data_IF_357815236468
#
_entry.id   IF_357815236468
#
_cell.length_a   1.000
_cell.length_b   1.000
_cell.length_c   1.000
_cell.angle_alpha   90.00
_cell.angle_beta   90.00
_cell.angle_gamma   90.00
#
_symmetry.space_group_name_H-M   'P 1'
#
loop_
_entity.id
_entity.type
_entity.pdbx_description
1 polymer ?
#
# COMPACT_ATOMS: atom_id res chain seq x y z
N UNK A 1 -17.30 -33.71 -17.34
CA UNK A 1 -16.53 -33.58 -16.33
C UNK A 1 -17.06 -32.68 -14.45
N UNK A 2 -16.95 -33.47 -13.67
CA UNK A 2 -17.17 -33.58 -12.42
C UNK A 2 -17.32 -32.51 -11.87
N UNK A 3 -17.57 -31.68 -10.86
CA UNK A 3 -17.38 -30.29 -10.45
C UNK A 3 -15.55 -30.08 -10.16
N UNK A 4 -15.58 -31.23 -8.97
CA UNK A 4 -14.31 -31.14 -8.55
C UNK A 4 -12.83 -31.04 -9.73
N UNK A 5 -13.24 -32.06 -11.14
CA UNK A 5 -11.97 -31.51 -11.66
C UNK A 5 -12.20 -29.98 -12.39
N UNK A 6 -13.10 -29.34 -12.42
CA UNK A 6 -12.88 -27.69 -12.85
C UNK A 6 -12.44 -27.11 -11.28
N UNK A 7 -12.78 -27.54 -10.06
CA UNK A 7 -12.31 -26.60 -9.03
C UNK A 7 -10.16 -26.98 -8.89
N UNK A 8 -10.23 -28.28 -9.03
CA UNK A 8 -8.65 -28.61 -9.16
C UNK A 8 -7.88 -27.78 -10.05
N UNK A 9 -8.64 -27.98 -11.42
CA UNK A 9 -8.06 -26.85 -12.85
C UNK A 9 -7.82 -25.00 -12.71
N UNK A 10 -9.23 -24.84 -11.33
CA UNK A 10 -8.61 -23.80 -11.13
C UNK A 10 -7.65 -23.11 -10.19
N UNK A 11 -7.96 -24.03 -9.17
CA UNK A 11 -6.64 -23.63 -7.83
C UNK A 11 -5.69 -23.89 -8.68
N UNK A 12 -4.96 -24.77 -9.41
CA UNK A 12 -3.72 -24.88 -9.92
C UNK A 12 -3.48 -23.55 -10.96
N UNK A 13 -4.80 -23.21 -12.13
CA UNK A 13 -4.09 -21.85 -12.43
C UNK A 13 -4.31 -20.75 -11.44
N UNK A 14 -4.90 -20.51 -10.35
CA UNK A 14 -4.58 -19.70 -9.36
C UNK A 14 -3.44 -19.94 -8.77
N UNK A 15 -2.82 -20.73 -8.70
CA UNK A 15 -1.25 -20.94 -7.53
C UNK A 15 -0.46 -20.74 -8.74
N UNK A 16 -0.47 -21.03 -9.69
CA UNK A 16 0.68 -21.05 -11.32
C UNK A 16 1.03 -19.42 -11.58
N UNK A 17 -0.40 -19.04 -11.35
CA UNK A 17 -0.49 -17.22 -11.66
C UNK A 17 0.33 -16.57 -10.38
N UNK A 18 -0.15 -16.66 -9.37
CA UNK A 18 0.26 -16.18 -7.74
C UNK A 18 2.04 -16.49 -7.91
N UNK A 19 2.58 -17.54 -8.21
CA UNK A 19 3.98 -18.19 -8.46
C UNK A 19 4.34 -17.40 -9.30
N UNK A 20 4.38 -17.12 -10.15
CA UNK A 20 4.91 -16.31 -11.88
C UNK A 20 4.73 -14.34 -10.97
N UNK A 21 3.47 -14.06 -10.19
CA UNK A 21 3.73 -13.23 -9.36
C UNK A 21 5.03 -13.05 -8.96
N UNK A 22 4.99 -14.07 -7.84
CA UNK A 22 6.67 -13.73 -6.96
C UNK A 22 7.82 -14.09 -7.69
N UNK A 23 7.63 -14.88 -8.96
CA UNK A 23 8.90 -14.82 -9.55
C UNK A 23 9.15 -13.23 -10.48
N UNK A 24 8.20 -12.73 -10.70
CA UNK A 24 8.55 -10.79 -10.94
C UNK A 24 8.66 -10.10 -9.68
N UNK A 25 8.33 -10.37 -8.62
CA UNK A 25 9.20 -9.92 -7.77
C UNK A 25 10.57 -9.99 -7.44
N UNK A 26 10.93 -11.37 -7.60
CA UNK A 26 12.40 -12.15 -7.51
C UNK A 26 13.08 -11.25 -8.34
N UNK A 27 12.91 -11.21 -9.59
CA UNK A 27 13.64 -10.47 -10.58
C UNK A 27 13.79 -8.36 -10.18
N UNK A 28 12.89 -8.69 -9.57
CA UNK A 28 12.90 -6.87 -9.33
C UNK A 28 13.92 -6.98 -7.75
N UNK A 29 13.49 -8.12 -7.08
CA UNK A 29 14.14 -7.90 -5.48
C UNK A 29 15.48 -8.48 -5.69
N UNK A 30 15.97 -8.75 -6.52
CA UNK A 30 17.64 -9.78 -7.06
C UNK A 30 18.16 -7.87 -7.71
N UNK A 31 17.66 -7.12 -7.92
CA UNK A 31 17.87 -5.83 -8.52
C UNK A 31 18.54 -5.19 -7.32
N UNK A 32 17.59 -5.19 -5.92
CA UNK A 32 18.14 -4.33 -4.86
C UNK A 32 19.69 -4.72 -4.14
N UNK A 33 20.32 -5.77 -4.68
CA UNK A 33 21.72 -6.05 -4.31
C UNK A 33 22.28 -4.85 -4.77
N UNK A 34 23.25 -4.53 -3.96
CA UNK A 34 24.07 -3.16 -3.77
C UNK A 34 23.47 -1.83 -4.31
N UNK A 35 22.12 -1.50 -3.87
CA UNK A 35 21.40 -0.57 -3.36
C UNK A 35 21.49 -0.52 -2.18
N UNK A 36 21.77 1.17 -1.92
CA UNK A 36 21.84 1.70 -0.69
C UNK A 36 20.95 2.21 -0.36
N UNK A 37 20.76 2.85 0.91
CA UNK A 37 19.59 4.12 1.37
C UNK A 37 17.95 3.58 1.44
N UNK A 38 18.09 2.08 1.58
CA UNK A 38 16.73 1.66 1.32
C UNK A 38 16.31 1.02 2.86
N UNK A 39 14.82 1.00 2.79
CA UNK A 39 14.55 0.07 4.47
C UNK A 39 14.68 -0.89 5.05
N UNK A 40 15.30 -1.49 5.71
CA UNK A 40 15.53 -2.70 6.09
C UNK A 40 14.80 -3.32 5.41
N UNK A 41 13.13 -3.05 5.86
CA UNK A 41 12.38 -4.27 5.43
C UNK A 41 12.48 -4.91 3.50
N UNK A 42 12.93 -3.65 3.09
CA UNK A 42 13.26 -4.80 1.08
C UNK A 42 14.05 -5.79 1.18
N UNK A 43 15.42 -5.62 2.27
CA UNK A 43 16.10 -6.40 1.99
C UNK A 43 16.10 -7.95 2.57
N UNK A 44 15.17 -7.73 3.72
CA UNK A 44 14.33 -8.58 4.15
C UNK A 44 13.53 -9.45 3.10
N UNK A 45 12.68 -8.61 3.00
CA UNK A 45 11.50 -9.08 2.28
C UNK A 45 11.94 -9.67 0.48
N UNK A 46 13.19 -9.00 -0.11
CA UNK A 46 13.79 -9.54 -1.30
C UNK A 46 14.20 -11.13 -0.74
N UNK A 47 14.98 -11.38 0.14
CA UNK A 47 15.54 -12.58 0.40
C UNK A 47 14.20 -13.68 0.58
N UNK A 48 12.96 -13.50 0.92
CA UNK A 48 12.25 -13.79 1.22
C UNK A 48 11.18 -14.45 -0.18
N UNK A 49 10.89 -13.58 -1.13
CA UNK A 49 10.21 -13.57 -1.92
C UNK A 49 10.25 -14.80 -3.19
N UNK A 50 11.63 -15.99 -3.37
CA UNK A 50 11.96 -16.57 -3.71
C UNK A 50 11.44 -17.67 -2.57
N UNK A 51 11.70 -17.68 -1.52
CA UNK A 51 11.02 -19.32 -0.36
C UNK A 51 10.09 -19.10 -1.16
N UNK A 52 8.67 -17.93 -1.21
CA UNK A 52 7.61 -18.07 -0.75
C UNK A 52 6.91 -18.03 -2.37
N UNK A 53 7.58 -18.45 -3.24
CA UNK A 53 7.32 -18.65 -4.29
C UNK A 53 7.52 -19.99 -4.91
N UNK A 54 8.75 -20.72 -3.70
CA UNK A 54 8.89 -22.20 -3.54
C UNK A 54 7.87 -22.89 -2.62
N UNK A 55 6.83 -22.29 -1.55
CA UNK A 55 5.54 -22.10 -0.85
C UNK A 55 4.53 -23.15 -1.86
N UNK A 56 4.69 -22.02 -2.97
CA UNK A 56 3.64 -21.92 -3.83
C UNK A 56 3.80 -23.54 -4.68
N UNK A 57 5.01 -23.73 -5.11
CA UNK A 57 5.63 -25.66 -6.23
C UNK A 57 4.90 -26.55 -4.78
N UNK A 58 5.48 -26.39 -3.70
CA UNK A 58 4.76 -26.75 -2.77
C UNK A 58 3.36 -27.51 -3.23
N UNK A 59 2.30 -26.08 -2.82
CA UNK A 59 0.94 -26.45 -2.95
C UNK A 59 0.87 -26.42 -3.91
N UNK A 60 1.12 -26.51 -5.27
CA UNK A 60 0.92 -26.94 -6.96
C UNK A 60 1.26 -28.89 -6.95
N UNK A 61 1.68 -29.19 -6.35
CA UNK A 61 2.23 -30.65 -5.97
C UNK A 61 1.52 -31.31 -5.49
N UNK A 62 0.94 -30.65 -4.41
CA UNK A 62 -0.05 -31.02 -3.33
C UNK A 62 -1.99 -31.36 -4.08
N UNK A 63 -1.81 -30.37 -4.50
CA UNK A 63 -3.04 -30.05 -5.36
C UNK A 63 -3.28 -31.08 -6.48
N UNK A 64 -2.28 -31.70 -7.46
CA UNK A 64 -2.17 -32.38 -8.22
C UNK A 64 -2.06 -33.89 -7.74
N UNK A 65 -1.90 -34.16 -6.65
CA UNK A 65 -1.98 -35.06 -5.64
C UNK A 65 -3.23 -35.58 -4.83
N UNK A 66 -3.59 -34.43 -4.88
CA UNK A 66 -5.12 -34.37 -4.10
C UNK A 66 -6.00 -35.06 -4.68
N UNK A 67 -6.50 -35.84 -3.61
CA UNK A 67 -8.31 -36.78 -4.01
C UNK A 67 -9.26 -35.84 -4.17
N UNK A 68 -10.10 -36.77 -4.76
CA UNK A 68 -11.96 -36.11 -4.56
C UNK A 68 -12.64 -35.64 -3.52
N UNK A 69 -12.51 -35.88 -2.47
CA UNK A 69 -12.60 -35.27 -0.74
C UNK A 69 -12.08 -34.30 -0.62
N UNK A 70 -11.10 -33.77 -1.05
CA UNK A 70 -10.33 -32.57 -0.66
C UNK A 70 -11.16 -30.52 -1.28
N UNK A 71 -11.92 -30.76 -1.67
CA UNK A 71 -12.86 -29.72 -2.68
C UNK A 71 -12.92 -28.91 -2.17
N UNK A 72 -13.26 -28.71 -0.43
CA UNK A 72 -13.23 -27.46 0.39
C UNK A 72 -11.90 -27.19 0.34
N UNK A 73 -10.73 -27.82 0.30
CA UNK A 73 -9.76 -27.46 0.69
C UNK A 73 -9.27 -26.57 -0.72
N UNK A 74 -9.33 -27.49 -1.61
CA UNK A 74 -8.89 -26.93 -3.00
C UNK A 74 -9.69 -25.44 -3.23
N UNK A 75 -11.25 -25.03 -3.24
CA UNK A 75 -11.69 -23.97 -2.88
C UNK A 75 -10.61 -22.88 -1.62
N UNK A 76 -10.44 -23.41 -0.59
CA UNK A 76 -9.40 -22.67 0.01
C UNK A 76 -7.76 -22.23 -0.25
N UNK A 77 -7.34 -23.25 -0.66
CA UNK A 77 -5.54 -22.66 -1.41
C UNK A 77 -6.07 -21.72 -2.85
N UNK A 78 -7.30 -21.75 -3.66
CA UNK A 78 -7.36 -21.30 -4.49
C UNK A 78 -7.62 -19.76 -3.98
N UNK A 79 -8.42 -19.33 -2.96
CA UNK A 79 -8.84 -18.09 -2.30
C UNK A 79 -7.87 -17.43 -1.86
N UNK A 80 -6.41 -18.58 -1.25
CA UNK A 80 -5.68 -17.90 -0.98
C UNK A 80 -4.51 -17.46 -1.68
N UNK A 81 -4.28 -18.03 -2.43
CA UNK A 81 -3.47 -17.86 -3.77
C UNK A 81 -4.12 -16.72 -4.31
N UNK A 82 -5.21 -16.68 -4.67
CA UNK A 82 -5.90 -15.26 -5.55
C UNK A 82 -5.85 -14.21 -4.71
N UNK A 83 -5.47 -14.49 -3.28
CA UNK A 83 -5.25 -13.20 -2.47
C UNK A 83 -4.03 -13.09 -2.24
N UNK A 84 -2.65 -14.28 -2.26
CA UNK A 84 -1.39 -13.84 -2.74
C UNK A 84 -1.28 -13.15 -3.43
N UNK A 85 -1.60 -13.33 -5.02
CA UNK A 85 -1.72 -13.03 -6.06
C UNK A 85 -1.50 -11.26 -6.47
N UNK A 86 -2.72 -10.82 -5.60
CA UNK A 86 -3.02 -9.44 -5.82
C UNK A 86 -2.37 -8.39 -4.66
N UNK A 87 -1.78 -9.25 -3.54
CA UNK A 87 -0.47 -8.72 -2.50
C UNK A 87 0.97 -8.67 -3.55
N UNK A 88 1.02 -10.08 -4.38
CA UNK A 88 2.73 -9.74 -5.08
C UNK A 88 2.71 -8.15 -6.14
N UNK A 89 1.19 -8.20 -6.28
CA UNK A 89 1.36 -6.97 -7.46
C UNK A 89 1.09 -6.02 -6.52
N UNK A 90 0.95 -5.79 -5.16
CA UNK A 90 1.12 -4.49 -4.86
C UNK A 90 2.43 -4.55 -4.01
N UNK A 91 3.38 -5.47 -3.67
CA UNK A 91 4.94 -5.50 -3.96
C UNK A 91 5.60 -5.19 -4.67
N UNK A 92 5.09 -5.57 -5.80
CA UNK A 92 5.83 -5.18 -7.69
C UNK A 92 5.76 -3.55 -7.43
N UNK A 93 4.68 -2.88 -7.05
CA UNK A 93 4.93 -1.64 -7.23
C UNK A 93 5.72 -0.87 -6.40
N UNK A 94 5.62 -1.28 -5.25
CA UNK A 94 6.78 -0.81 -4.24
C UNK A 94 8.15 -1.43 -4.90
N UNK A 95 8.53 -2.60 -5.40
CA UNK A 95 9.96 -2.61 -5.54
C UNK A 95 10.28 -1.83 -7.20
N UNK A 96 9.42 -2.26 -7.87
CA UNK A 96 9.52 -0.64 -9.26
C UNK A 96 9.78 0.68 -8.65
N UNK A 97 9.24 1.13 -7.56
CA UNK A 97 9.70 2.52 -7.63
C UNK A 97 11.06 2.52 -7.03
N UNK A 98 11.93 1.70 -6.44
CA UNK A 98 12.98 1.44 -5.98
C UNK A 98 13.64 1.12 -6.76
N UNK A 99 13.59 0.42 -7.57
CA UNK A 99 14.68 -0.49 -8.54
C UNK A 99 14.75 0.61 -9.90
N UNK A 100 13.84 1.57 -10.24
CA UNK A 100 13.85 2.38 -11.47
C UNK A 100 15.26 3.29 -11.38
N UNK A 101 15.72 3.17 -12.36
CA UNK A 101 17.12 3.78 -13.03
C UNK A 101 17.09 5.12 -12.61
N UNK A 102 17.75 6.01 -11.68
CA UNK A 102 17.59 7.59 -11.59
C UNK A 102 18.56 7.29 -10.01
N UNK A 103 18.83 9.11 -9.66
CA UNK A 103 18.39 9.22 -8.47
C UNK A 103 18.30 8.62 -7.30
N UNK A 104 19.84 7.86 -6.62
CA UNK A 104 19.66 7.27 -5.24
C UNK A 104 18.31 8.50 -4.09
N UNK A 105 18.60 9.59 -3.87
CA UNK A 105 17.79 10.09 -3.02
C UNK A 105 16.15 10.39 -3.65
N UNK A 106 16.18 10.25 -4.90
CA UNK A 106 14.46 10.00 -5.46
C UNK A 106 14.17 8.72 -5.31
N UNK A 107 14.61 8.02 -5.01
CA UNK A 107 13.93 6.61 -4.51
C UNK A 107 13.02 6.16 -3.77
N UNK A 108 13.89 7.16 -2.56
CA UNK A 108 12.86 6.63 -0.90
C UNK A 108 11.24 7.70 -1.52
N UNK A 109 11.43 8.82 -2.09
CA UNK A 109 10.27 9.65 -2.15
C UNK A 109 9.32 8.70 -3.77
N UNK A 110 9.78 8.65 -4.21
CA UNK A 110 9.17 7.38 -5.45
C UNK A 110 8.45 6.30 -4.41
N UNK A 111 8.85 5.50 -3.57
CA UNK A 111 8.26 4.43 -2.74
C UNK A 111 7.26 5.20 -2.06
N UNK A 112 7.66 6.39 -1.01
CA UNK A 112 6.89 7.24 -0.48
C UNK A 112 5.22 7.64 -1.34
N UNK A 113 5.53 8.23 -2.58
CA UNK A 113 4.41 8.56 -3.40
C UNK A 113 3.77 6.69 -3.77
N UNK A 114 4.41 5.86 -4.06
CA UNK A 114 3.92 4.83 -4.75
C UNK A 114 3.01 4.09 -3.38
N UNK A 115 3.11 4.23 -2.35
CA UNK A 115 2.52 4.01 -0.93
C UNK A 115 1.34 5.25 -0.99
N UNK A 116 1.68 5.98 -0.99
CA UNK A 116 0.45 7.33 -1.25
C UNK A 116 -0.58 7.06 -2.15
N UNK A 117 -0.45 6.41 -3.03
CA UNK A 117 -1.02 5.98 -4.57
C UNK A 117 -1.54 4.77 -4.72
N UNK A 118 -1.77 4.01 -3.13
CA UNK A 118 -2.41 2.71 -2.80
C UNK A 118 -1.14 1.65 -2.73
N UNK A 119 -0.54 1.48 -2.96
CA UNK A 119 0.65 0.74 -2.70
C UNK A 119 1.39 -0.45 -0.89
N UNK A 120 1.37 -0.75 -0.64
CA UNK A 120 1.59 -1.27 0.44
C UNK A 120 3.01 -1.60 0.89
N UNK A 121 3.06 -1.13 2.18
CA UNK A 121 4.28 -1.20 2.51
C UNK A 121 5.03 -2.87 2.44
N UNK A 122 6.25 -3.09 2.16
CA UNK A 122 6.78 -4.72 1.81
C UNK A 122 6.70 -5.68 2.93
N UNK A 123 6.78 -4.46 3.78
CA UNK A 123 6.90 -5.93 5.78
C UNK A 123 5.02 -6.22 5.55
N UNK A 124 4.49 -5.43 5.40
CA UNK A 124 3.09 -5.19 5.63
C UNK A 124 2.53 -6.42 4.27
N UNK A 125 2.88 -6.30 3.13
CA UNK A 125 2.30 -7.24 2.02
C UNK A 125 2.66 -8.40 2.46
N UNK A 126 4.29 -8.76 2.87
CA UNK A 126 4.79 -9.79 2.90
C UNK A 126 4.35 -10.80 4.12
N UNK A 127 4.39 -9.85 5.23
CA UNK A 127 3.48 -10.51 6.79
C UNK A 127 2.14 -11.14 6.14
N UNK A 128 1.79 -10.45 5.41
CA UNK A 128 0.23 -10.51 5.01
C UNK A 128 0.01 -12.16 3.78
N UNK A 129 0.68 -11.86 3.27
CA UNK A 129 1.23 -13.71 2.42
C UNK A 129 1.14 -14.80 3.16
N UNK A 130 2.46 -14.19 3.88
CA UNK A 130 2.68 -15.43 4.88
C UNK A 130 1.95 -15.92 5.90
N UNK A 131 0.48 -15.06 6.62
CA UNK A 131 -0.13 -15.39 7.39
C UNK A 131 -1.46 -16.09 6.29
N UNK A 132 -1.42 -15.71 5.22
CA UNK A 132 -2.77 -16.62 4.51
C UNK A 132 -1.93 -17.69 4.32
N UNK A 133 -0.87 -17.95 3.68
CA UNK A 133 0.06 -19.06 3.40
C UNK A 133 -0.13 -20.09 4.60
N UNK A 134 0.13 -19.74 6.00
CA UNK A 134 -0.11 -20.59 7.52
C UNK A 134 -1.51 -20.93 7.50
N UNK A 135 -2.62 -20.44 6.46
CA UNK A 135 -4.02 -20.71 6.55
C UNK A 135 -3.90 -22.14 5.78
N UNK A 136 -3.05 -22.18 4.92
CA UNK A 136 -3.81 -23.51 4.07
C UNK A 136 -2.08 -24.20 3.79
N UNK A 137 -0.95 -24.36 4.50
CA UNK A 137 0.41 -24.80 4.71
C UNK A 137 0.22 -25.63 6.29
N UNK A 138 -0.53 -26.65 6.24
CA UNK A 138 -0.96 -27.41 7.50
C UNK A 138 -1.02 -29.12 7.61
N UNK A 139 -0.55 -29.17 8.69
CA UNK A 139 -0.40 -31.17 8.98
C UNK A 139 -1.87 -31.22 8.52
N UNK A 140 -2.07 -32.67 8.13
CA UNK A 140 -1.30 -33.31 7.20
C UNK A 140 -0.77 -33.23 6.00
N UNK A 141 -1.66 -32.00 5.44
CA UNK A 141 -1.37 -31.76 4.21
C UNK A 141 0.01 -31.67 3.49
N UNK A 142 0.59 -30.80 4.08
CA UNK A 142 2.23 -30.06 3.84
C UNK A 142 2.86 -30.79 5.09
N UNK A 143 4.09 -31.17 4.82
CA UNK A 143 4.90 -32.06 6.08
C UNK A 143 5.66 -30.47 6.45
N UNK A 144 5.53 -30.82 8.15
CA UNK A 144 5.91 -29.95 9.30
C UNK A 144 7.32 -28.90 8.79
N UNK A 145 8.13 -29.44 8.32
CA UNK A 145 9.38 -28.44 8.11
C UNK A 145 9.00 -27.62 6.93
N UNK A 146 7.80 -27.74 6.07
CA UNK A 146 7.41 -26.15 5.23
C UNK A 146 6.41 -25.46 6.54
N UNK A 147 5.66 -25.67 7.26
CA UNK A 147 4.67 -25.60 8.18
C UNK A 147 5.67 -24.29 8.86
N UNK A 148 7.09 -25.05 9.65
CA UNK A 148 7.62 -24.33 10.05
C UNK A 148 8.67 -23.44 9.45
N UNK A 149 8.71 -23.18 8.17
CA UNK A 149 9.07 -22.69 7.82
C UNK A 149 8.37 -21.39 7.29
N UNK A 150 7.23 -21.47 6.99
CA UNK A 150 6.33 -20.32 6.89
C UNK A 150 6.38 -19.85 8.46
N UNK A 151 6.50 -20.14 9.88
CA UNK A 151 6.22 -19.39 10.72
C UNK A 151 7.43 -18.89 10.99
N UNK A 152 8.47 -19.22 10.65
CA UNK A 152 9.79 -18.24 10.99
C UNK A 152 10.03 -17.51 9.69
N UNK A 153 9.53 -17.52 8.58
CA UNK A 153 9.39 -16.53 7.87
C UNK A 153 8.44 -15.18 8.61
N UNK A 154 7.22 -15.25 8.61
CA UNK A 154 6.78 -14.13 9.41
C UNK A 154 6.44 -13.82 10.49
N UNK A 155 7.38 -14.59 11.58
CA UNK A 155 8.28 -14.77 12.73
C UNK A 155 9.19 -13.35 12.39
N UNK A 156 10.04 -13.68 11.55
CA UNK A 156 11.31 -12.29 11.02
C UNK A 156 10.43 -11.17 10.37
N UNK A 157 9.58 -11.08 9.58
CA UNK A 157 8.95 -10.22 9.49
C UNK A 157 7.95 -9.36 10.11
N UNK A 158 7.65 -9.70 11.08
CA UNK A 158 6.71 -9.57 11.96
C UNK A 158 7.96 -8.38 12.89
N UNK A 159 8.74 -8.29 13.08
CA UNK A 159 9.84 -8.31 13.56
C UNK A 159 10.80 -6.53 12.88
N UNK A 160 10.14 -7.24 12.04
CA UNK A 160 10.59 -5.42 10.87
C UNK A 160 9.97 -4.51 11.13
N UNK A 161 10.63 -3.14 11.16
CA UNK A 161 10.05 -2.30 11.68
C UNK A 161 9.72 -1.09 10.41
N UNK A 162 8.01 -0.89 10.80
CA UNK A 162 7.89 0.44 9.41
C UNK A 162 8.59 0.62 8.87
N UNK A 163 8.68 0.48 7.31
CA UNK A 163 9.38 1.03 6.39
C UNK A 163 9.52 2.28 5.78
N UNK A 164 8.06 3.01 6.00
CA UNK A 164 7.73 4.29 6.25
C UNK A 164 7.04 4.38 7.70
N UNK A 165 7.33 6.06 8.21
CA UNK A 165 6.79 6.25 9.30
C UNK A 165 5.02 6.45 8.89
N UNK A 166 4.60 6.28 9.68
CA UNK A 166 3.02 7.04 9.63
C UNK A 166 3.52 8.48 9.02
N UNK A 167 2.72 9.13 8.33
CA UNK A 167 2.52 10.33 7.60
C UNK A 167 1.98 10.92 8.76
N UNK A 168 2.37 11.82 9.71
CA UNK A 168 2.25 13.12 10.69
C UNK A 168 1.27 14.13 10.38
N UNK A 169 0.87 13.56 8.71
CA UNK A 169 -0.08 14.77 7.67
C UNK A 169 -1.43 14.18 8.53
N UNK A 170 -1.81 14.39 10.12
CA UNK A 170 -3.18 14.47 10.55
C UNK A 170 -3.65 15.57 9.63
N UNK A 171 -4.72 14.77 8.83
CA UNK A 171 -5.04 15.92 7.62
C UNK A 171 -6.23 16.85 9.17
N UNK A 172 -5.85 18.12 8.82
CA UNK A 172 -6.20 18.83 9.70
C UNK A 172 -8.06 18.53 9.43
N UNK A 173 -8.73 18.04 10.55
CA UNK A 173 -10.06 17.85 11.09
C UNK A 173 -9.85 19.26 11.53
N UNK A 174 -11.06 20.60 10.47
CA UNK A 174 -11.55 21.61 10.81
C UNK A 174 -12.57 21.30 11.20
N UNK A 175 -13.00 21.13 12.48
CA UNK A 175 -14.61 21.08 13.15
C UNK A 175 -14.77 22.86 12.85
N UNK A 176 -15.56 23.15 11.81
CA UNK A 176 -16.33 24.40 11.58
C UNK A 176 -17.69 24.11 12.21
N UNK A 177 -18.32 24.46 13.07
CA UNK A 177 -19.79 24.39 13.79
C UNK A 177 -20.27 26.11 13.71
N UNK A 178 -20.02 26.69 12.64
CA UNK A 178 -20.65 27.98 12.76
C UNK A 178 -20.63 28.62 11.25
N UNK A 179 -22.20 29.70 11.03
CA UNK A 179 -22.51 30.41 10.16
C UNK A 179 -21.09 30.81 9.33
N UNK A 180 -20.41 30.47 8.29
CA UNK A 180 -19.29 31.33 8.13
C UNK A 180 -18.86 30.55 6.65
N UNK A 181 -17.76 31.61 5.52
CA UNK A 181 -17.46 31.04 4.65
C UNK A 181 -16.01 30.36 5.02
N UNK A 182 -15.92 29.02 4.18
CA UNK A 182 -14.61 28.39 4.44
C UNK A 182 -14.12 28.34 3.27
N UNK A 183 -12.81 29.12 2.72
CA UNK A 183 -11.53 29.22 1.87
C UNK A 183 -11.11 28.19 1.95
N UNK A 184 -10.97 26.63 0.89
CA UNK A 184 -10.17 25.46 0.79
C UNK A 184 -9.31 25.78 -0.33
N UNK A 185 -8.09 25.82 0.05
CA UNK A 185 -6.70 26.09 -0.63
C UNK A 185 -6.43 24.31 -0.71
N UNK A 186 -6.98 23.57 -1.69
CA UNK A 186 -6.35 22.48 -2.02
C UNK A 186 -5.50 22.23 -2.69
N UNK A 187 -4.71 23.12 -3.38
CA UNK A 187 -3.50 23.23 -4.61
C UNK A 187 -2.59 23.41 -4.29
N UNK A 188 -1.49 23.31 -5.31
CA UNK A 188 -0.23 23.62 -4.97
C UNK A 188 0.17 25.28 -5.10
N UNK A 189 0.76 25.78 -4.48
CA UNK A 189 0.68 27.43 -4.59
C UNK A 189 0.48 28.09 -3.42
N UNK A 190 1.41 29.13 -3.01
CA UNK A 190 1.35 29.99 -1.80
C UNK A 190 -0.06 30.70 -1.64
N UNK A 191 -0.92 30.70 -1.02
CA UNK A 191 -1.56 32.08 -0.38
C UNK A 191 -1.09 33.53 0.33
N UNK A 192 -1.63 34.36 -0.64
CA UNK A 192 -1.24 35.91 -0.17
C UNK A 192 -2.01 35.65 0.84
N UNK A 193 -1.71 36.38 2.05
CA UNK A 193 -2.28 36.38 3.41
C UNK A 193 -2.42 37.75 3.63
N UNK A 194 -3.66 38.74 3.64
CA UNK A 194 -4.19 39.99 3.93
C UNK A 194 -3.75 39.83 5.47
N UNK A 195 -3.45 41.33 5.90
CA UNK A 195 -3.80 41.34 7.31
C UNK A 195 -5.34 41.75 7.31
N UNK A 196 -6.28 41.30 7.54
CA UNK A 196 -7.68 42.05 7.63
C UNK A 196 -8.49 41.77 6.30
N UNK A 197 -9.79 41.58 6.50
CA UNK A 197 -10.42 41.84 5.26
C UNK A 197 -10.79 39.99 4.58
N UNK A 198 -11.97 40.22 3.37
CA UNK A 198 -12.41 38.90 3.03
C UNK A 198 -11.46 38.94 1.91
N UNK A 199 -10.48 37.88 1.55
CA UNK A 199 -9.92 37.37 0.42
C UNK A 199 -10.73 36.71 -0.29
N UNK A 200 -10.97 36.82 -1.86
CA UNK A 200 -11.15 36.29 -2.82
C UNK A 200 -10.54 35.69 -3.80
N UNK A 201 -10.15 34.92 -3.93
CA UNK A 201 -9.13 34.24 -5.00
C UNK A 201 -10.14 33.22 -6.33
N UNK A 202 -9.61 33.33 -7.28
CA UNK A 202 -10.41 32.80 -8.48
C UNK A 202 -10.79 33.92 -9.34
N UNK A 203 -11.53 33.01 -10.26
CA UNK A 203 -12.28 33.97 -11.29
C UNK A 203 -13.92 34.09 -11.09
N UNK A 204 -13.83 35.48 -11.33
CA UNK A 204 -15.17 36.13 -10.61
C UNK A 204 -16.28 36.79 -11.40
N UNK A 205 -16.11 35.94 -12.82
CA UNK A 205 -17.28 36.90 -13.24
C UNK A 205 -18.68 36.80 -12.82
N UNK A 206 -19.25 37.76 -12.50
CA UNK A 206 -20.80 37.74 -12.21
C UNK A 206 -20.73 37.75 -11.17
N UNK A 207 -19.85 37.84 -9.85
CA UNK A 207 -20.10 37.76 -8.33
C UNK A 207 -20.52 39.07 -8.36
N UNK A 208 -21.38 39.63 -7.10
CA UNK A 208 -22.04 40.46 -6.46
C UNK A 208 -21.42 40.10 -4.91
N UNK A 209 -21.18 41.20 -4.43
CA UNK A 209 -20.58 41.22 -3.05
C UNK A 209 -21.46 42.34 -2.21
N UNK A 210 -22.15 41.80 -1.21
CA UNK A 210 -22.64 42.76 -0.65
C UNK A 210 -21.93 42.80 1.00
N UNK A 211 -21.71 44.31 0.58
CA UNK A 211 -20.95 44.12 2.62
C UNK A 211 -21.88 44.74 3.37
N UNK A 212 -22.35 44.80 4.79
CA UNK A 212 -23.28 45.26 5.53
C UNK A 212 -22.20 46.38 5.99
N UNK A 213 -22.71 47.51 5.70
CA UNK A 213 -21.87 48.82 5.96
C UNK A 213 -22.23 49.09 7.61
N UNK A 214 -21.50 49.25 8.63
CA UNK A 214 -21.28 49.27 9.81
C UNK A 214 -22.13 50.96 9.96
N UNK A 215 -23.15 50.65 11.26
CA UNK A 215 -24.17 51.77 11.37
C UNK A 215 -22.81 53.21 11.74
N UNK A 216 -22.36 54.22 11.31
CA UNK A 216 -21.33 55.12 11.42
C UNK A 216 -21.64 55.80 12.86
N UNK A 217 -20.64 55.29 14.26
CA UNK A 217 -19.68 55.71 14.96
C UNK A 217 -19.05 56.97 14.47
N UNK A 218 -19.75 58.32 14.26
CA UNK A 218 -18.73 59.28 14.04
C UNK A 218 -17.71 59.45 15.31
N UNK A 219 -16.38 59.08 14.96
CA UNK A 219 -15.79 60.19 15.59
C UNK A 219 -14.18 60.34 14.20
N UNK A 220 -14.24 61.48 13.63
CA UNK A 220 -12.85 62.08 13.26
C UNK A 220 -11.53 61.97 14.15
N UNK A 221 -10.95 61.00 13.68
CA UNK A 221 -9.43 60.93 13.93
C UNK A 221 -8.81 60.42 12.73
N UNK A 222 -8.55 61.42 12.18
CA UNK A 222 -6.62 61.37 11.48
C UNK A 222 -5.55 61.94 12.03
N UNK A 223 -4.53 61.04 12.06
CA UNK A 223 -3.61 61.83 12.41
C UNK A 223 -3.04 62.76 11.69
N UNK A 224 -3.11 63.58 12.02
CA UNK A 224 -2.15 65.11 11.21
C UNK A 224 -0.83 64.40 11.28
N UNK A 225 -0.04 64.55 9.84
CA UNK A 225 1.46 64.38 9.56
C UNK A 225 2.24 65.04 10.53
N UNK A 226 3.55 64.51 10.83
CA UNK A 226 4.70 65.16 10.99
C UNK A 226 5.99 65.02 10.23
#
# INVERSE_FOLDING_TARGET
>A
MSDNSMTKLYTEMSLNNTRNAFNVNAGLASKLEGTSGLPPAFYVVARRVPEVSRLFDCLTERVESAGQEDEKKLVEIQQVANYCRRQAEDLEKALVAVVTIGDATLRLERYREAVEGGAQRPEQVMSSVLSRLGDVIREPFVSREHVNKVQEMLNEVKKLPPSLKPDSREGVRLYNSGSGTQLYHGGTGSQPNCNGGTQINGDSHGASYHFASEPSKGNSLWPKNK
#
